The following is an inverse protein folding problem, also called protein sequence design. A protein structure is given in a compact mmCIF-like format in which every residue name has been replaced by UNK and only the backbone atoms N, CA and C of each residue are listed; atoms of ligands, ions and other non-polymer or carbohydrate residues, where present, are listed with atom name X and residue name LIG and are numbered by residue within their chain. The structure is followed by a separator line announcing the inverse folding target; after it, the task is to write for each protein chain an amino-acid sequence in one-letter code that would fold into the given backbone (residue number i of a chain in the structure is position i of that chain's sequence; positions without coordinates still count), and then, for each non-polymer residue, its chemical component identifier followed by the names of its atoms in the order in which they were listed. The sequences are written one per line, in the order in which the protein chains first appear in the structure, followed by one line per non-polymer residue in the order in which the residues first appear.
data_IF_906626476823
#
_entry.id   IF_906626476823
#
_cell.length_a   1.000
_cell.length_b   1.000
_cell.length_c   1.000
_cell.angle_alpha   90.00
_cell.angle_beta   90.00
_cell.angle_gamma   90.00
#
_symmetry.space_group_name_H-M   'P 1'
#
loop_
_entity.id
_entity.type
_entity.pdbx_description
1 polymer ?
#
# COMPACT_ATOMS: atom_id res chain seq x y z
N UNK A 1 2.33 1.34 -20.89
CA UNK A 1 1.83 -0.47 -20.52
C UNK A 1 2.63 -1.26 -21.40
N UNK A 2 2.48 -1.55 -22.50
CA UNK A 2 3.28 -2.57 -23.77
C UNK A 2 4.47 -2.45 -23.56
N UNK A 3 4.90 -1.06 -23.66
CA UNK A 3 6.69 -0.95 -23.61
C UNK A 3 7.58 -1.64 -22.27
N UNK A 4 6.20 -0.44 -21.41
CA UNK A 4 6.96 -1.29 -19.83
C UNK A 4 7.15 -2.14 -19.43
N UNK A 5 5.93 -3.55 -19.95
CA UNK A 5 6.15 -4.68 -19.74
C UNK A 5 6.89 -5.26 -20.38
N UNK A 6 7.39 -5.18 -21.49
CA UNK A 6 9.01 -5.68 -22.27
C UNK A 6 9.65 -5.34 -21.84
N UNK A 7 10.24 -3.98 -21.62
CA UNK A 7 11.42 -3.67 -20.83
C UNK A 7 11.67 -4.69 -18.89
N UNK A 8 10.23 -4.49 -18.39
CA UNK A 8 10.17 -5.58 -17.25
C UNK A 8 11.06 -6.40 -17.41
N UNK A 9 10.07 -7.46 -18.23
CA UNK A 9 10.06 -8.87 -18.16
C UNK A 9 11.64 -9.09 -19.20
N UNK A 10 12.53 -8.57 -19.69
CA UNK A 10 13.93 -8.41 -19.81
C UNK A 10 14.39 -8.93 -18.64
N UNK A 11 14.42 -8.17 -17.61
CA UNK A 11 15.51 -8.24 -16.40
C UNK A 11 14.52 -9.12 -15.01
N UNK A 12 13.37 -9.27 -15.65
CA UNK A 12 12.66 -10.18 -14.67
C UNK A 12 13.66 -11.53 -13.87
N UNK A 13 13.74 -12.18 -15.18
CA UNK A 13 14.45 -13.59 -14.78
C UNK A 13 16.02 -13.02 -13.99
N UNK A 14 16.36 -12.10 -14.51
CA UNK A 14 17.89 -12.06 -13.88
C UNK A 14 17.66 -11.80 -12.74
N UNK A 15 17.12 -10.97 -12.19
CA UNK A 15 16.51 -10.28 -10.90
C UNK A 15 16.64 -11.62 -9.89
N UNK A 16 15.58 -12.86 -10.37
CA UNK A 16 15.39 -13.88 -9.19
C UNK A 16 17.18 -14.40 -9.11
N UNK A 17 17.78 -14.82 -10.68
CA UNK A 17 18.81 -15.35 -10.68
C UNK A 17 19.94 -15.06 -9.70
N UNK A 18 20.01 -13.03 -9.66
CA UNK A 18 21.06 -12.07 -9.15
C UNK A 18 20.33 -12.41 -7.46
N UNK A 19 19.46 -12.58 -6.98
CA UNK A 19 19.09 -12.14 -5.60
C UNK A 19 19.34 -14.05 -5.45
N UNK A 20 19.13 -14.95 -5.92
CA UNK A 20 19.44 -16.51 -5.04
C UNK A 20 21.16 -16.38 -5.21
N UNK A 21 22.26 -16.05 -6.16
CA UNK A 21 23.50 -15.92 -6.36
C UNK A 21 24.13 -14.82 -5.62
N UNK A 22 23.23 -13.89 -4.82
CA UNK A 22 23.58 -12.89 -3.88
C UNK A 22 24.13 -13.34 -2.54
N UNK A 23 23.72 -14.60 -2.20
CA UNK A 23 23.71 -15.36 -0.86
C UNK A 23 23.33 -14.61 0.52
N UNK A 24 23.63 -14.73 1.00
CA UNK A 24 23.41 -13.70 2.62
C UNK A 24 23.74 -12.44 2.88
N UNK A 25 23.94 -11.85 1.39
CA UNK A 25 24.76 -10.47 1.73
C UNK A 25 23.23 -9.25 1.20
N UNK A 26 22.34 -10.27 0.63
CA UNK A 26 21.19 -9.52 0.62
C UNK A 26 20.31 -9.77 1.97
N UNK A 27 20.58 -10.21 3.27
CA UNK A 27 20.33 -10.11 4.51
C UNK A 27 19.65 -9.13 5.57
N UNK A 28 21.19 -8.40 5.02
CA UNK A 28 21.42 -7.19 5.63
C UNK A 28 20.61 -5.86 5.30
N UNK A 29 20.57 -5.44 3.58
CA UNK A 29 19.65 -4.92 3.52
C UNK A 29 18.13 -5.09 3.32
N UNK A 30 18.05 -6.53 3.59
CA UNK A 30 16.56 -6.66 3.74
C UNK A 30 15.35 -6.02 5.33
N UNK A 31 16.76 -6.69 6.07
CA UNK A 31 16.34 -6.13 7.27
C UNK A 31 16.27 -4.77 7.49
N UNK A 32 17.34 -4.06 7.17
CA UNK A 32 17.25 -3.02 7.27
C UNK A 32 15.92 -2.61 6.79
N UNK A 33 15.47 -2.33 5.63
CA UNK A 33 14.62 -1.94 5.13
C UNK A 33 13.03 -2.09 5.78
N UNK A 34 13.63 -3.56 6.14
CA UNK A 34 12.31 -4.01 7.28
C UNK A 34 12.11 -3.40 8.36
N UNK A 35 13.11 -2.74 9.22
CA UNK A 35 12.28 -2.29 10.08
C UNK A 35 12.44 -0.50 9.94
N UNK A 36 12.89 -0.32 8.59
CA UNK A 36 13.23 1.16 8.30
C UNK A 36 11.44 1.55 7.46
N UNK A 37 10.86 0.85 6.85
CA UNK A 37 9.39 0.49 6.83
C UNK A 37 8.35 -0.08 7.88
N UNK A 38 8.82 -0.65 8.66
CA UNK A 38 7.60 -1.40 9.53
C UNK A 38 7.30 -0.10 10.69
N UNK A 39 8.41 0.40 11.07
CA UNK A 39 8.32 1.31 12.14
C UNK A 39 7.02 2.62 11.76
N UNK A 40 7.28 2.99 10.47
CA UNK A 40 6.33 4.19 10.11
C UNK A 40 4.98 3.66 9.80
N UNK A 41 4.80 2.85 9.49
CA UNK A 41 3.62 2.05 9.18
C UNK A 41 3.36 1.94 10.78
N UNK A 42 3.62 1.43 11.58
CA UNK A 42 3.16 1.10 13.16
C UNK A 42 1.95 2.47 13.47
N UNK A 43 3.57 3.44 13.47
CA UNK A 43 3.41 5.02 13.94
C UNK A 43 1.87 5.01 13.34
N UNK A 44 1.88 5.28 11.96
CA UNK A 44 0.68 5.62 11.20
C UNK A 44 -0.61 4.87 11.16
N UNK A 45 -0.28 3.73 11.51
CA UNK A 45 -1.68 2.82 11.67
C UNK A 45 -1.97 3.21 13.29
N UNK A 46 -1.48 3.32 13.94
CA UNK A 46 -1.37 3.81 15.32
C UNK A 46 -2.24 5.48 15.67
N UNK A 47 -1.77 6.38 14.46
CA UNK A 47 -2.43 7.55 14.58
C UNK A 47 -3.95 7.12 13.99
N UNK A 48 -4.09 6.86 12.91
CA UNK A 48 -5.52 6.30 12.19
C UNK A 48 -6.11 5.40 12.94
N UNK A 49 -5.64 4.64 14.21
CA UNK A 49 -6.86 3.74 14.73
C UNK A 49 -7.72 4.89 15.57
N UNK A 50 -6.40 5.67 16.25
CA UNK A 50 -6.71 7.04 16.65
C UNK A 50 -7.79 8.13 16.66
N UNK A 51 -7.67 8.07 15.53
CA UNK A 51 -8.35 9.47 14.59
C UNK A 51 -9.75 8.54 13.94
N UNK A 52 -9.82 7.10 13.84
CA UNK A 52 -10.96 6.39 13.15
C UNK A 52 -11.31 5.89 14.38
N UNK A 53 -11.50 6.38 16.02
CA UNK A 53 -12.38 5.16 17.10
C UNK A 53 -11.91 4.04 16.99
N UNK A 54 -10.77 3.96 16.42
CA UNK A 54 -10.64 2.12 16.30
C UNK A 54 -10.96 0.91 15.24
N UNK A 55 -11.79 2.07 14.30
CA UNK A 55 -12.45 1.46 13.14
C UNK A 55 -11.64 0.59 12.25
N UNK A 56 -10.48 1.26 11.97
CA UNK A 56 -9.02 0.81 11.58
C UNK A 56 -7.84 0.15 12.26
N UNK A 57 -7.57 -0.50 12.62
CA UNK A 57 -6.34 -0.68 13.76
C UNK A 57 -4.77 -0.66 12.94
N UNK A 58 -3.71 -0.43 13.76
CA UNK A 58 -2.58 -0.75 13.31
C UNK A 58 -2.22 -2.23 12.59
N UNK A 59 -2.94 -2.92 13.43
CA UNK A 59 -2.49 -4.55 12.54
C UNK A 59 -3.19 -4.69 11.42
N UNK A 60 -4.44 -4.00 10.65
CA UNK A 60 -4.74 -4.36 9.48
C UNK A 60 -4.20 -3.36 8.44
N UNK A 61 -4.02 -1.74 9.02
CA UNK A 61 -2.61 -1.06 8.39
C UNK A 61 -1.34 -2.13 7.85
N UNK A 62 -0.58 -2.53 8.88
CA UNK A 62 0.12 -3.47 8.79
C UNK A 62 0.22 -4.84 7.54
N UNK A 63 -0.86 -5.33 7.89
CA UNK A 63 -1.24 -6.80 7.04
C UNK A 63 -1.80 -6.08 5.87
N UNK A 64 -2.32 -5.17 5.18
CA UNK A 64 -2.74 -4.49 4.22
C UNK A 64 -1.65 -4.11 3.17
N UNK A 65 -0.59 -3.39 4.36
CA UNK A 65 0.82 -2.84 3.59
C UNK A 65 2.06 -3.88 3.41
N UNK A 66 1.59 -4.88 4.27
CA UNK A 66 2.66 -6.38 3.64
C UNK A 66 1.73 -7.22 2.61
N UNK A 67 0.71 -6.96 2.28
CA UNK A 67 -0.04 -8.04 0.89
C UNK A 67 0.84 -7.12 -0.11
N UNK A 68 0.51 -5.78 -0.07
CA UNK A 68 0.56 -5.02 -1.20
C UNK A 68 1.72 -5.06 -1.49
N UNK A 69 3.01 -5.37 -0.51
CA UNK A 69 4.37 -5.17 -0.83
C UNK A 69 4.57 -6.58 -1.75
N UNK A 70 4.14 -7.92 -0.92
CA UNK A 70 4.76 -8.47 -1.36
C UNK A 70 3.45 -8.68 -3.21
N UNK A 71 2.64 -8.65 -3.39
CA UNK A 71 2.20 -8.17 -4.76
C UNK A 71 2.94 -7.42 -5.64
N UNK A 72 3.42 -6.95 -4.72
CA UNK A 72 4.15 -5.55 -6.00
C UNK A 72 5.52 -5.44 -6.53
N UNK A 73 5.66 -6.58 -5.11
CA UNK A 73 7.12 -6.82 -5.73
C UNK A 73 7.62 -7.94 -6.38
N UNK A 74 6.22 -8.89 -7.00
CA UNK A 74 6.57 -10.11 -7.53
C UNK A 74 5.89 -9.65 -8.68
N UNK A 75 5.03 -7.88 -9.30
CA UNK A 75 4.49 -8.13 -10.18
C UNK A 75 4.69 -6.35 -10.73
N UNK A 76 5.20 -5.75 -9.81
CA UNK A 76 5.55 -4.27 -10.06
C UNK A 76 6.78 -4.07 -11.03
N UNK A 77 6.19 -2.55 -11.85
CA UNK A 77 7.01 -2.52 -12.48
C UNK A 77 9.04 -2.00 -12.15
N UNK A 78 8.74 -1.87 -10.63
CA UNK A 78 9.59 -1.37 -10.22
C UNK A 78 10.07 -2.04 -8.68
N UNK A 79 11.29 -2.97 -8.78
CA UNK A 79 11.18 -3.85 -8.02
C UNK A 79 12.25 -3.43 -6.52
N UNK A 80 12.68 -2.46 -6.76
CA UNK A 80 13.33 -1.06 -5.80
C UNK A 80 12.23 0.14 -4.70
N UNK A 81 11.10 -0.35 -5.25
CA UNK A 81 10.27 0.95 -4.62
C UNK A 81 9.51 -0.10 -3.32
N UNK A 82 9.68 1.08 -2.22
CA UNK A 82 8.96 0.18 -0.97
C UNK A 82 7.81 1.18 -0.70
N UNK A 83 6.97 0.32 -0.70
CA UNK A 83 5.41 0.32 0.01
C UNK A 83 5.21 0.76 0.80
N UNK A 84 4.43 1.71 1.17
CA UNK A 84 4.13 1.96 2.71
C UNK A 84 3.20 2.75 3.03
N UNK A 85 2.67 2.75 4.17
CA UNK A 85 1.02 4.04 4.54
C UNK A 85 2.11 5.79 4.54
N UNK A 86 1.53 6.34 3.76
CA UNK A 86 2.41 7.78 4.43
C UNK A 86 1.22 9.13 4.71
N UNK A 87 1.72 9.98 5.50
CA UNK A 87 0.84 11.23 5.88
C UNK A 87 -0.49 11.07 5.44
N UNK A 88 -0.34 11.76 4.09
CA UNK A 88 -1.64 12.03 3.28
C UNK A 88 -2.63 11.20 2.92
N UNK A 89 -2.40 9.59 3.13
CA UNK A 89 -3.31 8.66 3.16
C UNK A 89 -3.76 8.83 4.77
N UNK A 90 -3.20 8.45 5.44
CA UNK A 90 -4.02 8.95 6.83
C UNK A 90 -4.82 10.35 6.91
N UNK A 91 -4.33 11.40 6.61
CA UNK A 91 -5.08 12.30 6.83
C UNK A 91 -6.57 12.21 5.92
N UNK A 92 -6.41 11.50 4.60
CA UNK A 92 -7.34 11.47 3.43
C UNK A 92 -8.67 10.21 4.34
N UNK A 93 -7.94 9.56 4.92
CA UNK A 93 -8.79 8.06 5.90
C UNK A 93 -9.56 8.98 6.94
N UNK A 94 -9.19 9.71 7.80
CA UNK A 94 -9.34 10.33 8.53
C UNK A 94 -10.54 11.07 8.36
N UNK A 95 -10.20 12.22 7.18
CA UNK A 95 -11.27 12.94 6.51
C UNK A 95 -12.42 12.26 5.63
N UNK A 96 -12.48 11.20 5.20
CA UNK A 96 -13.45 10.17 5.20
C UNK A 96 -14.42 9.49 6.36
N UNK A 97 -13.62 9.08 7.55
CA UNK A 97 -14.19 8.62 8.79
C UNK A 97 -15.20 10.20 9.34
N UNK A 98 -14.47 11.24 9.32
CA UNK A 98 -15.08 12.67 9.97
C UNK A 98 -16.67 13.04 8.87
N UNK A 99 -16.29 12.82 7.94
CA UNK A 99 -17.32 13.08 6.75
C UNK A 99 -18.79 12.18 6.95
N UNK A 100 -18.24 10.80 7.28
CA UNK A 100 -19.15 9.36 7.44
C UNK A 100 -20.14 9.44 8.74
N UNK A 101 -19.40 10.27 9.78
CA UNK A 101 -19.65 10.13 11.63
C UNK A 101 -20.60 11.95 11.06
N UNK A 102 -20.38 12.85 10.23
CA UNK A 102 -21.04 13.79 10.33
C UNK A 102 -22.21 14.13 9.27
N UNK A 103 -22.42 12.61 8.41
CA UNK A 103 -23.83 12.27 7.50
C UNK A 103 -24.88 11.65 8.23
N UNK A 104 -25.99 11.95 8.50
CA UNK A 104 -26.76 11.18 9.38
C UNK A 104 -27.47 9.77 8.98
N UNK A 105 -27.34 9.54 7.44
CA UNK A 105 -27.52 8.25 6.70
C UNK A 105 -26.57 7.22 6.64
N UNK A 106 -25.33 7.60 7.06
CA UNK A 106 -23.86 6.93 7.04
C UNK A 106 -23.93 6.49 8.25
N UNK A 107 -23.46 7.37 9.24
CA UNK A 107 -22.96 6.95 10.40
C UNK A 107 -21.53 6.07 10.52
N UNK A 108 -20.96 5.96 11.44
CA UNK A 108 -19.74 5.12 11.56
C UNK A 108 -19.99 3.39 11.15
N UNK A 109 -20.98 2.87 11.22
CA UNK A 109 -20.81 1.45 10.87
C UNK A 109 -20.58 1.66 9.29
N UNK A 110 -20.64 2.43 8.60
CA UNK A 110 -20.80 2.29 7.07
C UNK A 110 -19.20 2.94 6.51
N UNK A 111 -18.96 3.11 7.22
CA UNK A 111 -17.62 3.92 6.83
C UNK A 111 -16.30 3.34 6.53
N UNK A 112 -16.70 1.30 6.69
CA UNK A 112 -15.53 0.21 6.36
C UNK A 112 -16.14 0.39 4.51
N UNK A 113 -17.55 0.16 4.65
CA UNK A 113 -18.01 0.13 2.93
C UNK A 113 -17.93 1.24 1.83
N UNK A 114 -18.22 2.47 2.57
CA UNK A 114 -17.89 3.96 2.02
C UNK A 114 -16.04 3.82 1.48
N UNK A 115 -15.59 3.53 2.58
CA UNK A 115 -14.09 3.81 1.88
C UNK A 115 -13.90 2.61 0.64
N UNK A 116 -14.15 1.61 0.99
CA UNK A 116 -14.56 0.60 0.02
C UNK A 116 -14.93 1.01 -1.45
N UNK A 117 -15.97 1.70 -1.47
CA UNK A 117 -16.58 2.31 -3.10
C UNK A 117 -15.42 3.48 -3.22
N UNK A 118 -14.83 4.38 -2.67
CA UNK A 118 -13.77 5.23 -2.75
C UNK A 118 -12.03 4.13 -3.31
N UNK A 119 -12.35 3.37 -2.41
CA UNK A 119 -11.15 2.50 -3.04
C UNK A 119 -12.03 1.49 -5.12
N UNK A 120 -12.49 1.61 -4.67
CA UNK A 120 -12.77 1.14 -6.45
C UNK A 120 -12.97 2.05 -7.68
N UNK A 121 -13.68 3.43 -7.18
CA UNK A 121 -13.88 4.26 -7.81
C UNK A 121 -11.87 4.91 -8.07
N UNK A 122 -10.77 5.25 -7.40
CA UNK A 122 -9.92 5.42 -7.45
C UNK A 122 -9.14 4.34 -8.26
N UNK A 123 -9.50 2.62 -8.05
CA UNK A 123 -9.20 2.28 -8.84
C UNK A 123 -9.32 2.13 -10.10
N UNK A 124 -10.05 2.47 -10.77
CA UNK A 124 -10.82 2.84 -12.27
C UNK A 124 -10.12 3.81 -12.99
N UNK A 125 -10.51 4.76 -12.31
CA UNK A 125 -9.30 5.96 -12.21
C UNK A 125 -8.14 6.17 -12.66
N UNK A 126 -7.20 5.18 -11.33
CA UNK A 126 -6.16 4.67 -12.36
C UNK A 126 -5.70 3.81 -13.54
N UNK A 127 -6.46 2.76 -13.75
CA UNK A 127 -6.79 2.27 -14.75
C UNK A 127 -7.18 3.19 -16.25
N UNK A 128 -7.97 4.04 -16.48
CA UNK A 128 -8.20 4.78 -17.13
C UNK A 128 -6.92 6.13 -17.39
N UNK A 129 -6.40 6.35 -16.26
CA UNK A 129 -5.07 7.38 -16.19
C UNK A 129 -4.06 6.18 -17.28
N UNK A 130 -3.96 5.08 -16.67
CA UNK A 130 -2.49 4.17 -17.21
C UNK A 130 -3.25 3.64 -18.75
N UNK A 131 -4.23 3.77 -19.20
CA UNK A 131 -4.32 3.59 -20.77
C UNK A 131 -4.61 4.63 -21.63
N UNK A 132 -4.90 5.44 -21.51
CA UNK A 132 -4.67 7.03 -22.01
C UNK A 132 -3.38 7.76 -21.84
N UNK A 133 -2.87 7.30 -20.80
CA UNK A 133 -1.42 8.17 -20.69
C UNK A 133 -0.07 7.48 -21.49
#
# INVERSE_FOLDING_TARGET
ITKDFKRRKACYKQDWVDSICSGTRILAPTTYIFFASALPVIAFGEQLSRETDGSLSTVETLTSTAICGIIHSVFGGQPLLILGVAEPTVIMYTYLYNFCKGTADLGQELYLAWAGWVCVWTSLLLFFLAIFN
#
